data_IF_672769887000
#
_entry.id   IF_672769887000
#
_cell.length_a   1.000
_cell.length_b   1.000
_cell.length_c   1.000
_cell.angle_alpha   90.00
_cell.angle_beta   90.00
_cell.angle_gamma   90.00
#
_symmetry.space_group_name_H-M   'P 1'
#
loop_
_entity.id
_entity.type
_entity.pdbx_description
1 polymer ?
#
# COMPACT_ATOMS: atom_id res chain seq x y z
N UNK A 1 22.97 -65.21 14.40
CA UNK A 1 23.50 -63.98 14.21
C UNK A 1 22.54 -62.98 14.08
N UNK A 2 22.08 -61.74 15.17
CA UNK A 2 21.31 -61.37 15.32
C UNK A 2 21.51 -59.83 14.52
N UNK A 3 20.80 -59.49 13.26
CA UNK A 3 20.62 -58.59 12.60
C UNK A 3 20.19 -57.21 13.60
N UNK A 4 21.43 -56.39 13.58
CA UNK A 4 20.80 -54.95 14.15
C UNK A 4 21.02 -53.96 13.60
N UNK A 5 18.65 -53.93 13.68
CA UNK A 5 17.84 -53.35 12.60
C UNK A 5 18.58 -51.82 13.31
N UNK A 6 19.24 -50.91 12.42
CA UNK A 6 19.22 -49.71 12.85
C UNK A 6 18.58 -48.53 12.30
N UNK A 7 17.60 -47.99 13.31
CA UNK A 7 16.37 -46.98 13.02
C UNK A 7 16.90 -45.72 12.79
N UNK A 8 17.23 -45.58 11.12
CA UNK A 8 17.81 -43.84 10.78
C UNK A 8 16.34 -43.31 11.10
N UNK A 9 16.21 -42.50 12.33
CA UNK A 9 15.71 -41.81 12.54
C UNK A 9 15.75 -39.90 11.52
N UNK A 10 14.97 -39.66 10.84
CA UNK A 10 15.36 -38.64 9.78
C UNK A 10 14.41 -37.71 10.72
N UNK A 11 15.01 -36.84 11.62
CA UNK A 11 14.40 -35.61 12.20
C UNK A 11 14.38 -34.92 10.83
N UNK A 12 12.81 -34.97 10.17
CA UNK A 12 12.71 -33.79 9.42
C UNK A 12 12.68 -32.17 10.05
N UNK A 13 13.55 -31.46 10.36
CA UNK A 13 13.50 -30.80 11.10
C UNK A 13 12.75 -29.54 10.39
N UNK A 14 11.08 -29.36 10.17
CA UNK A 14 10.50 -28.68 9.54
C UNK A 14 10.51 -27.10 10.28
N UNK A 15 11.95 -26.50 9.63
CA UNK A 15 12.21 -25.29 9.96
C UNK A 15 11.13 -24.12 9.67
N UNK A 16 10.18 -23.97 10.58
CA UNK A 16 9.00 -22.94 10.21
C UNK A 16 9.95 -21.44 10.41
N UNK A 17 9.92 -21.47 9.17
CA UNK A 17 10.81 -19.93 8.57
C UNK A 17 9.70 -19.43 9.34
N UNK A 18 9.57 -18.64 10.37
CA UNK A 18 8.96 -17.53 10.85
C UNK A 18 9.48 -16.31 9.71
N UNK A 19 8.43 -16.18 8.82
CA UNK A 19 8.51 -15.12 7.99
C UNK A 19 7.87 -13.46 8.47
N UNK A 20 9.00 -13.35 9.45
CA UNK A 20 8.56 -12.23 10.25
C UNK A 20 8.40 -11.29 9.18
N UNK A 21 7.03 -10.55 9.07
CA UNK A 21 6.84 -9.55 7.97
C UNK A 21 7.73 -9.21 6.42
N UNK A 22 8.09 -10.32 6.17
CA UNK A 22 8.88 -9.68 4.51
C UNK A 22 7.80 -9.28 4.02
N UNK A 23 8.31 -8.05 3.06
CA UNK A 23 7.05 -7.43 2.35
C UNK A 23 7.54 -8.17 1.07
N UNK A 24 6.36 -8.39 0.76
CA UNK A 24 6.21 -9.36 -0.72
C UNK A 24 6.06 -8.57 -1.98
N UNK A 25 6.55 -8.46 -2.72
CA UNK A 25 6.76 -7.49 -4.50
C UNK A 25 5.76 -7.63 -4.70
N UNK A 26 4.43 -7.28 -5.04
CA UNK A 26 2.99 -7.19 -6.37
C UNK A 26 3.13 -6.70 -7.49
N UNK A 27 3.03 -7.73 -8.60
CA UNK A 27 2.87 -7.07 -9.67
C UNK A 27 1.69 -6.95 -10.28
N UNK A 28 1.31 -5.14 -10.68
CA UNK A 28 0.04 -5.32 -11.35
C UNK A 28 -0.30 -4.89 -12.51
N UNK A 29 -1.21 -3.84 -12.75
CA UNK A 29 -1.18 -3.18 -13.87
C UNK A 29 -2.42 -2.05 -13.90
N UNK A 30 -2.31 -0.72 -14.58
CA UNK A 30 -3.42 -0.12 -14.80
C UNK A 30 -3.66 0.34 -16.70
N UNK A 31 -4.02 -0.51 -17.48
CA UNK A 31 -3.97 -0.98 -18.62
C UNK A 31 -2.86 -1.58 -19.15
N UNK A 32 -2.04 -0.78 -20.12
CA UNK A 32 -0.67 -1.13 -20.51
C UNK A 32 0.93 -1.01 -19.40
N UNK A 33 0.28 0.16 -18.44
CA UNK A 33 0.89 0.54 -17.48
C UNK A 33 1.07 -0.68 -16.14
N UNK A 34 2.43 -0.90 -15.96
CA UNK A 34 3.34 -1.82 -15.45
C UNK A 34 2.96 -1.06 -14.26
N UNK A 35 2.36 -1.65 -12.97
CA UNK A 35 2.92 -1.02 -11.29
C UNK A 35 3.17 -2.13 -10.92
N UNK A 36 4.50 -1.69 -9.69
CA UNK A 36 5.08 -2.45 -8.58
C UNK A 36 4.77 -1.80 -7.32
N UNK A 37 3.68 -2.54 -6.25
CA UNK A 37 3.63 -1.93 -5.35
C UNK A 37 4.46 -3.42 -4.07
N UNK A 38 3.93 -2.79 -2.69
CA UNK A 38 4.35 -4.17 -1.93
C UNK A 38 3.66 -4.35 -0.75
N UNK A 39 3.31 -5.96 -0.41
CA UNK A 39 2.55 -6.42 0.61
C UNK A 39 3.03 -6.26 1.76
N UNK A 40 3.07 -6.06 2.83
CA UNK A 40 3.19 -6.65 4.06
C UNK A 40 1.91 -7.71 4.62
N UNK A 41 1.87 -9.08 5.46
CA UNK A 41 1.20 -9.46 5.69
C UNK A 41 0.91 -8.92 7.50
N UNK A 42 -0.47 -9.04 7.96
CA UNK A 42 -0.80 -8.60 9.30
C UNK A 42 0.21 -9.69 9.97
N UNK A 43 1.41 -9.69 11.34
CA UNK A 43 1.50 -10.54 12.37
C UNK A 43 1.51 -11.16 13.05
N UNK A 44 0.17 -10.11 13.52
CA UNK A 44 -0.61 -10.57 14.63
C UNK A 44 -2.01 -10.87 14.47
N UNK A 45 -2.94 -11.43 15.04
CA UNK A 45 -4.37 -11.74 14.66
C UNK A 45 -5.03 -10.42 14.75
N UNK A 46 -5.81 -10.17 13.14
CA UNK A 46 -6.60 -9.41 12.78
C UNK A 46 -7.60 -10.12 12.15
N UNK A 47 -8.42 -10.34 13.43
CA UNK A 47 -9.90 -10.78 13.22
C UNK A 47 -11.15 -9.72 11.98
N UNK A 48 -10.88 -8.41 12.10
CA UNK A 48 -11.40 -7.57 11.48
C UNK A 48 -10.95 -7.47 9.69
N UNK A 49 -9.73 -8.29 9.48
CA UNK A 49 -9.45 -8.17 8.31
C UNK A 49 -8.56 -6.24 8.16
N UNK A 50 -7.87 -5.98 9.05
CA UNK A 50 -8.14 -4.13 8.56
C UNK A 50 -6.52 -4.44 7.67
N UNK A 51 -7.13 -3.89 6.55
CA UNK A 51 -6.09 -3.13 5.37
C UNK A 51 -5.63 -1.61 5.49
N UNK A 52 -4.31 -1.84 5.29
CA UNK A 52 -3.68 -0.06 5.65
C UNK A 52 -3.15 -0.15 3.96
N UNK A 53 -3.48 1.23 2.95
CA UNK A 53 -2.75 1.68 1.89
C UNK A 53 -1.61 2.43 2.70
N UNK A 54 -0.70 2.60 2.26
CA UNK A 54 0.96 3.40 1.97
C UNK A 54 1.03 4.29 1.20
N UNK A 55 0.58 5.48 0.98
CA UNK A 55 0.97 6.24 -0.34
C UNK A 55 2.24 7.05 -0.42
N UNK A 56 3.34 6.67 -1.28
CA UNK A 56 5.40 7.03 -0.87
C UNK A 56 4.92 8.70 -1.21
N UNK A 57 5.85 9.03 -1.04
CA UNK A 57 6.08 11.00 -1.30
C UNK A 57 6.92 10.51 -2.42
N UNK A 58 6.73 12.10 -3.22
CA UNK A 58 7.07 12.12 -4.49
C UNK A 58 8.12 11.62 -4.87
N UNK A 59 9.10 10.81 -4.75
CA UNK A 59 9.90 10.24 -5.25
C UNK A 59 9.37 8.94 -5.63
N UNK A 60 8.28 8.56 -5.24
CA UNK A 60 7.74 7.32 -5.64
C UNK A 60 7.79 6.21 -3.98
N UNK A 61 8.02 4.98 -4.66
CA UNK A 61 8.32 4.05 -3.58
C UNK A 61 9.42 4.04 -3.28
N UNK A 62 9.77 4.57 -2.01
CA UNK A 62 11.09 4.43 -1.09
C UNK A 62 10.95 3.30 -0.10
N UNK A 63 12.07 4.04 0.54
CA UNK A 63 12.56 2.82 2.23
C UNK A 63 11.73 3.06 2.89
N UNK A 64 10.71 3.99 3.46
CA UNK A 64 10.15 4.56 3.95
C UNK A 64 8.65 4.38 4.40
N UNK A 65 8.61 4.24 2.98
CA UNK A 65 7.13 3.59 2.68
C UNK A 65 7.13 2.35 2.73
N UNK A 66 8.17 1.61 2.54
CA UNK A 66 8.33 0.35 2.44
C UNK A 66 8.19 0.06 4.46
N UNK A 67 9.19 0.22 5.41
CA UNK A 67 9.13 0.26 6.40
C UNK A 67 7.91 0.57 7.17
N UNK A 68 7.52 2.07 7.04
CA UNK A 68 5.93 2.10 7.10
C UNK A 68 5.03 0.55 6.93
N UNK A 69 5.05 0.53 5.79
CA UNK A 69 3.71 -1.21 5.91
C UNK A 69 4.67 -2.55 6.49
N UNK A 70 5.81 -2.34 6.79
CA UNK A 70 6.28 -3.68 7.80
C UNK A 70 5.66 -3.08 9.52
N UNK A 71 5.50 -1.82 9.45
CA UNK A 71 5.07 -1.21 10.92
C UNK A 71 3.91 -1.34 11.20
N UNK A 72 3.41 -1.07 10.30
CA UNK A 72 1.82 -1.97 10.33
C UNK A 72 1.66 -3.05 10.63
N UNK A 73 2.23 -4.02 9.78
CA UNK A 73 2.22 -5.26 9.43
C UNK A 73 2.27 -6.20 10.84
N UNK A 74 3.59 -5.34 11.55
CA UNK A 74 3.92 -5.55 13.10
C UNK A 74 2.97 -5.58 14.39
N UNK A 75 2.10 -4.25 14.41
CA UNK A 75 0.39 -3.56 14.44
C UNK A 75 -0.58 -4.56 14.25
N UNK A 76 -0.68 -5.54 13.27
CA UNK A 76 -1.59 -6.23 13.59
C UNK A 76 -2.13 -6.20 11.69
N UNK A 77 -1.97 -5.16 11.34
CA UNK A 77 -2.72 -4.47 10.09
C UNK A 77 -2.30 -5.55 8.54
N UNK A 78 -2.97 -5.40 7.44
CA UNK A 78 -2.14 -6.06 6.26
C UNK A 78 -1.93 -4.61 5.80
N UNK A 79 -1.18 -4.37 5.21
CA UNK A 79 -0.37 -3.09 4.72
C UNK A 79 -0.02 -3.53 3.32
N UNK A 80 -0.38 -2.31 2.43
CA UNK A 80 0.29 -2.22 1.00
C UNK A 80 1.18 -0.95 0.68
N UNK A 81 2.11 -0.74 0.23
CA UNK A 81 2.91 0.01 -0.49
C UNK A 81 2.08 0.41 -1.92
N UNK A 82 1.58 1.37 -2.59
CA UNK A 82 0.83 1.73 -3.74
C UNK A 82 2.00 2.45 -4.56
N UNK A 83 2.15 2.61 -5.92
CA UNK A 83 3.33 2.55 -6.83
C UNK A 83 2.10 3.44 -7.55
N UNK A 84 2.31 4.77 -7.23
CA UNK A 84 1.30 5.52 -8.04
C UNK A 84 2.00 6.15 -9.64
N UNK A 85 2.96 5.93 -10.02
CA UNK A 85 4.08 6.05 -10.99
C UNK A 85 3.97 5.18 -12.31
N UNK A 86 3.69 3.75 -11.95
CA UNK A 86 4.44 2.45 -12.65
C UNK A 86 5.84 2.73 -12.94
N UNK A 87 5.90 1.32 -13.16
CA UNK A 87 7.47 0.47 -13.44
C UNK A 87 7.95 1.38 -14.56
N UNK A 88 9.14 1.96 -14.50
CA UNK A 88 9.87 2.92 -15.70
C UNK A 88 9.23 4.86 -14.90
N UNK A 89 8.62 4.72 -14.36
CA UNK A 89 8.24 6.10 -14.39
C UNK A 89 8.72 6.75 -13.11
N UNK A 90 9.37 6.09 -12.19
CA UNK A 90 10.14 6.43 -11.15
C UNK A 90 10.93 7.57 -11.42
N UNK A 91 11.03 9.28 -10.47
CA UNK A 91 11.79 10.22 -10.98
C UNK A 91 12.85 9.73 -10.54
N UNK A 92 14.04 10.27 -11.43
CA UNK A 92 15.54 10.37 -10.80
C UNK A 92 16.08 11.26 -10.14
N UNK A 93 15.56 11.89 -9.91
CA UNK A 93 15.44 13.65 -9.65
C UNK A 93 14.55 14.32 -9.21
N UNK A 94 14.22 15.73 -8.21
CA UNK A 94 13.61 16.34 -7.89
C UNK A 94 12.55 17.07 -8.73
N UNK A 95 13.23 17.23 -10.14
CA UNK A 95 12.72 18.50 -11.42
C UNK A 95 11.58 17.17 -12.06
N UNK A 96 11.89 15.88 -12.09
CA UNK A 96 11.02 14.84 -12.74
C UNK A 96 9.52 14.50 -10.93
N UNK A 97 10.13 14.57 -9.86
CA UNK A 97 9.56 14.02 -8.84
C UNK A 97 8.13 15.55 -9.23
N UNK A 98 8.64 16.47 -9.24
CA UNK A 98 8.06 17.51 -9.27
C UNK A 98 6.89 17.62 -10.34
N UNK A 99 7.30 17.36 -11.75
CA UNK A 99 6.24 16.94 -12.76
C UNK A 99 6.07 15.95 -12.77
N UNK A 100 6.42 15.00 -12.01
CA UNK A 100 5.33 13.72 -11.91
C UNK A 100 4.31 13.67 -10.62
N UNK A 101 4.32 14.67 -9.70
CA UNK A 101 3.78 14.43 -8.44
C UNK A 101 2.39 15.91 -9.24
N UNK A 102 3.00 16.79 -9.81
CA UNK A 102 2.01 18.26 -10.78
C UNK A 102 1.17 17.12 -11.29
N UNK A 103 1.88 16.18 -11.88
CA UNK A 103 0.23 15.67 -13.22
C UNK A 103 -0.81 15.13 -12.41
N UNK A 104 -0.58 13.92 -10.70
CA UNK A 104 -1.40 13.09 -10.43
C UNK A 104 -2.54 14.36 -9.63
N UNK A 105 -1.46 15.58 -8.97
CA UNK A 105 -2.25 16.76 -8.19
C UNK A 105 -3.42 17.45 -9.26
N UNK A 106 -2.91 17.33 -10.68
CA UNK A 106 -4.00 18.18 -11.37
C UNK A 106 -4.62 17.11 -12.22
N UNK A 107 -4.55 15.87 -11.79
CA UNK A 107 -5.88 14.55 -12.74
C UNK A 107 -5.98 13.72 -11.65
N UNK A 108 -7.19 14.52 -10.55
CA UNK A 108 -7.47 13.65 -9.53
C UNK A 108 -8.53 12.43 -9.66
N UNK A 109 -8.40 12.65 -11.30
CA UNK A 109 -9.45 11.13 -11.25
C UNK A 109 -7.86 9.72 -11.45
N UNK A 110 -7.18 10.14 -12.56
CA UNK A 110 -6.01 9.34 -12.53
C UNK A 110 -5.10 8.99 -11.14
N UNK A 111 -5.00 9.80 -9.85
CA UNK A 111 -4.77 9.80 -9.13
C UNK A 111 -5.39 8.89 -8.36
N UNK A 112 -6.90 8.65 -8.14
CA UNK A 112 -8.11 8.15 -7.27
C UNK A 112 -8.17 6.67 -7.92
N UNK A 113 -7.96 6.47 -9.72
CA UNK A 113 -7.67 5.41 -10.18
C UNK A 113 -6.44 4.35 -9.86
N UNK A 114 -5.33 5.29 -9.58
CA UNK A 114 -3.86 4.31 -9.11
C UNK A 114 -4.52 3.60 -7.67
N UNK A 115 -4.81 4.96 -6.75
CA UNK A 115 -4.94 4.29 -4.95
C UNK A 115 -6.03 3.36 -5.26
N UNK A 116 -6.86 3.44 -6.19
CA UNK A 116 -8.30 2.27 -5.88
C UNK A 116 -7.45 0.83 -6.73
N UNK A 117 -6.54 0.75 -7.42
CA UNK A 117 -5.86 -0.07 -8.31
C UNK A 117 -4.93 -1.19 -7.03
N UNK A 118 -4.35 -0.51 -6.00
CA UNK A 118 -3.65 -0.62 -5.36
C UNK A 118 -4.57 -1.05 -3.83
N UNK A 119 -5.81 -0.43 -3.57
CA UNK A 119 -6.73 -1.00 -2.69
C UNK A 119 -7.01 -2.59 -2.97
N UNK A 120 -7.49 -2.69 -4.42
CA UNK A 120 -7.91 -3.94 -5.16
C UNK A 120 -6.82 -5.22 -4.68
N UNK A 121 -5.74 -4.51 -5.02
CA UNK A 121 -4.48 -5.90 -4.70
C UNK A 121 -4.37 -6.44 -3.30
N UNK A 122 -4.70 -5.07 -2.24
CA UNK A 122 -4.81 -5.19 -0.94
C UNK A 122 -5.95 -6.26 -0.41
N UNK A 123 -7.16 -5.75 -0.91
CA UNK A 123 -8.52 -6.64 -0.84
C UNK A 123 -8.47 -8.43 -1.61
N UNK A 124 -7.22 -8.74 -2.97
CA UNK A 124 -6.97 -9.54 -3.03
C UNK A 124 -6.24 -10.11 -2.26
N UNK A 125 -5.62 -9.48 -1.44
CA UNK A 125 -4.02 -10.34 -0.71
C UNK A 125 -4.64 -10.75 0.72
N UNK A 126 -6.49 -10.18 1.16
CA UNK A 126 -7.11 -10.86 2.23
C UNK A 126 -7.55 -9.61 3.47
N UNK A 127 -7.28 -8.22 2.87
CA UNK A 127 -7.64 -7.37 3.54
C UNK A 127 -9.63 -7.19 3.46
N UNK A 128 -10.09 -6.92 4.49
CA UNK A 128 -11.69 -6.70 3.98
C UNK A 128 -11.88 -5.40 3.81
N UNK A 129 -12.64 -5.36 2.37
CA UNK A 129 -12.90 -4.26 1.23
C UNK A 129 -13.37 -3.30 2.28
N UNK A 130 -14.63 -3.83 3.28
CA UNK A 130 -14.94 -2.41 4.15
C UNK A 130 -14.34 -2.09 5.68
N UNK A 131 -13.01 -2.51 5.60
CA UNK A 131 -12.32 -2.54 6.65
C UNK A 131 -10.52 -1.90 6.32
N UNK A 132 -10.76 -0.80 5.51
CA UNK A 132 -9.51 -0.27 4.65
C UNK A 132 -9.39 1.41 4.86
N UNK A 133 -8.35 1.37 5.43
CA UNK A 133 -7.48 3.25 5.98
C UNK A 133 -6.95 3.14 4.66
N UNK A 134 -6.81 4.83 4.45
CA UNK A 134 -5.16 5.27 3.56
C UNK A 134 -4.09 6.13 4.12
N UNK A 135 -3.01 6.18 4.22
CA UNK A 135 -2.15 7.21 4.99
C UNK A 135 -1.25 7.56 3.95
N UNK A 136 -0.28 9.28 4.05
CA UNK A 136 0.09 8.85 2.78
C UNK A 136 1.20 10.00 3.43
N UNK A 137 2.02 10.57 2.64
CA UNK A 137 3.39 11.50 3.03
C UNK A 137 3.55 12.29 1.98
N UNK A 138 3.30 13.88 2.31
CA UNK A 138 3.63 14.85 1.68
C UNK A 138 2.75 14.78 0.15
N UNK A 139 3.44 14.16 -0.87
CA UNK A 139 2.38 13.73 -2.11
C UNK A 139 1.43 12.44 -1.97
N UNK A 140 1.81 11.86 -1.26
CA UNK A 140 0.82 10.78 -0.92
C UNK A 140 -0.06 11.16 -0.06
N UNK A 141 0.54 12.38 1.03
CA UNK A 141 -1.08 12.76 1.86
C UNK A 141 -1.85 13.63 1.35
N UNK A 142 -1.29 14.29 0.38
CA UNK A 142 -2.38 14.64 -0.86
C UNK A 142 -3.05 13.30 -1.42
N UNK A 143 -2.24 12.81 -1.86
CA UNK A 143 -3.46 10.99 -2.18
C UNK A 143 -4.55 11.00 -1.28
N UNK A 144 -3.95 10.91 0.43
CA UNK A 144 -5.39 10.33 1.10
C UNK A 144 -6.12 11.19 0.75
N UNK A 145 -6.06 12.55 0.59
CA UNK A 145 -7.10 13.21 0.75
C UNK A 145 -7.94 13.40 -0.16
N UNK A 146 -7.18 12.76 -1.40
CA UNK A 146 -7.83 12.71 -2.98
C UNK A 146 -8.96 11.39 -2.97
N UNK A 147 -8.40 10.84 -2.17
CA UNK A 147 -9.09 9.41 -1.82
C UNK A 147 -10.16 9.63 -1.17
N UNK A 148 -10.55 10.39 0.04
CA UNK A 148 -11.87 10.75 0.31
C UNK A 148 -12.41 11.75 -0.33
N UNK A 149 -12.10 12.67 -1.41
CA UNK A 149 -12.98 13.59 -1.85
C UNK A 149 -13.38 12.96 -3.13
N UNK A 150 -12.45 11.73 -3.61
CA UNK A 150 -13.42 10.61 -4.45
C UNK A 150 -14.27 10.23 -4.18
N UNK A 151 -14.48 9.75 -3.06
CA UNK A 151 -15.52 8.89 -2.37
C UNK A 151 -14.93 7.01 -2.10
N UNK A 152 -14.21 6.68 -2.32
CA UNK A 152 -13.09 5.56 -2.81
C UNK A 152 -13.77 4.45 -0.91
N UNK A 153 -13.81 3.52 -1.62
CA UNK A 153 -14.42 2.89 -0.35
C UNK A 153 -13.56 2.28 1.06
N UNK A 154 -13.45 3.66 1.65
CA UNK A 154 -12.31 3.51 2.92
C UNK A 154 -13.10 4.09 4.04
N UNK A 155 -12.34 3.54 4.94
CA UNK A 155 -12.87 4.01 6.42
C UNK A 155 -12.37 5.50 6.94
N UNK A 156 -11.29 5.57 6.62
CA UNK A 156 -10.57 6.74 6.85
C UNK A 156 -9.03 7.14 6.04
N UNK A 157 -9.12 7.97 6.02
CA UNK A 157 -7.50 8.46 5.51
C UNK A 157 -6.36 9.47 6.33
N UNK A 158 -5.22 9.43 6.44
CA UNK A 158 -4.55 9.97 7.55
C UNK A 158 -3.45 10.79 6.22
N UNK A 159 -3.67 11.79 6.00
CA UNK A 159 -2.54 12.65 5.42
C UNK A 159 -1.70 13.43 6.43
N UNK A 160 0.04 12.82 6.26
CA UNK A 160 1.26 13.66 6.98
C UNK A 160 1.53 14.73 6.27
N UNK A 161 1.24 15.74 6.61
CA UNK A 161 1.79 17.34 5.39
C UNK A 161 1.52 17.42 3.99
N UNK A 162 0.75 16.37 3.51
CA UNK A 162 -0.09 16.97 2.25
C UNK A 162 -0.41 18.12 2.11
N UNK A 163 -0.51 18.62 0.64
CA UNK A 163 -1.20 19.48 0.13
C UNK A 163 -2.85 19.23 0.56
N UNK A 164 -3.41 20.26 0.85
CA UNK A 164 -4.80 20.11 1.10
C UNK A 164 -5.62 20.92 -0.23
N UNK A 165 -5.24 21.79 -1.04
CA UNK A 165 -5.60 22.15 -2.27
C UNK A 165 -6.36 21.47 -3.05
N UNK A 166 -7.06 21.79 -3.81
CA UNK A 166 -8.08 21.03 -4.48
C UNK A 166 -8.22 21.58 -6.03
N UNK A 167 -8.07 20.32 -7.27
CA UNK A 167 -8.01 20.54 -8.47
C UNK A 167 -8.86 21.20 -8.80
N UNK A 168 -8.53 22.44 -9.71
CA UNK A 168 -10.06 23.33 -10.65
C UNK A 168 -11.01 22.14 -10.73
N UNK A 169 -10.56 20.80 -11.68
CA UNK A 169 -11.68 19.86 -11.80
C UNK A 169 -11.82 18.83 -10.64
N UNK A 170 -11.78 18.97 -9.81
CA UNK A 170 -12.34 17.78 -8.75
C UNK A 170 -13.80 18.09 -8.34
N UNK A 171 -14.26 17.21 -8.61
CA UNK A 171 -15.95 16.94 -7.61
C UNK A 171 -15.90 17.95 -6.34
N UNK A 172 -16.84 18.31 -5.98
CA UNK A 172 -17.02 18.39 -4.85
C UNK A 172 -18.18 17.79 -3.92
N UNK A 173 -17.65 16.60 -4.07
CA UNK A 173 -18.81 15.26 -2.83
C UNK A 173 -18.38 15.89 -1.54
N UNK A 174 -19.40 15.44 -1.06
CA UNK A 174 -19.20 15.23 0.61
C UNK A 174 -18.46 14.09 1.18
N UNK A 175 -17.32 14.60 1.96
CA UNK A 175 -16.57 13.62 2.38
C UNK A 175 -17.11 12.43 3.52
N UNK A 176 -17.33 10.86 3.03
CA UNK A 176 -17.66 10.09 3.94
C UNK A 176 -16.92 9.38 4.84
N UNK A 177 -15.28 9.52 4.64
CA UNK A 177 -14.35 9.02 5.22
C UNK A 177 -14.05 9.75 6.63
N UNK A 178 -13.63 9.12 7.58
CA UNK A 178 -12.75 10.42 8.41
C UNK A 178 -11.58 10.48 7.95
N UNK A 179 -11.43 11.72 8.42
CA UNK A 179 -10.06 12.32 7.90
C UNK A 179 -9.36 12.95 8.78
N UNK A 180 -7.75 12.83 9.43
CA UNK A 180 -6.93 13.66 9.57
C UNK A 180 -6.03 13.95 8.66
N UNK A 181 -5.47 15.08 9.33
CA UNK A 181 -4.50 15.83 8.85
C UNK A 181 -3.83 16.90 9.81
#
# INVERSE_FOLDING_TARGET
QKKVMKYLYLTLILATMNSFGQLVKVDYADGNQKLEGFFAKAQKANPKKIGVIVLPAWMGVDAHAKESAENLSKLGYHAFVADIYGVGNNPKNTGEAGKNAGFYKNNPAEYQKRIQLAIDQLVKAGADKNQIAVIGYCFGGTGAIETARGNLNVKGVVSFHGGLGKAANSPTNEIKAKVLV
#
